data_IF_179973924083
#
_entry.id   IF_179973924083
#
_cell.length_a   1.000
_cell.length_b   1.000
_cell.length_c   1.000
_cell.angle_alpha   90.00
_cell.angle_beta   90.00
_cell.angle_gamma   90.00
#
_symmetry.space_group_name_H-M   'P 1'
#
loop_
_entity.id
_entity.type
_entity.pdbx_description
1 polymer ?
#
# COMPACT_ATOMS: atom_id res chain seq x y z
N UNK A 1 -28.38 -4.07 24.10
CA UNK A 1 -28.32 -4.45 22.65
C UNK A 1 -26.99 -5.53 22.34
N UNK A 2 -27.22 -6.48 22.36
CA UNK A 2 -25.64 -6.71 21.83
C UNK A 2 -25.52 -7.02 20.28
N UNK A 3 -24.23 -7.17 20.06
CA UNK A 3 -23.43 -7.20 19.24
C UNK A 3 -23.88 -8.04 18.30
N UNK A 4 -24.05 -8.19 16.77
CA UNK A 4 -24.07 -9.39 15.83
C UNK A 4 -22.88 -10.05 15.48
N UNK A 5 -22.39 -11.20 15.21
CA UNK A 5 -21.15 -11.83 14.48
C UNK A 5 -20.53 -10.63 13.36
N UNK A 6 -19.28 -10.38 13.90
CA UNK A 6 -18.30 -10.04 12.54
C UNK A 6 -18.98 -10.41 11.02
N UNK A 7 -19.04 -11.96 11.26
CA UNK A 7 -18.93 -12.93 10.01
C UNK A 7 -20.35 -12.20 9.04
N UNK A 8 -20.79 -11.60 9.67
CA UNK A 8 -22.09 -11.20 9.35
C UNK A 8 -21.61 -10.00 8.26
N UNK A 9 -21.08 -9.38 8.18
CA UNK A 9 -20.27 -7.96 7.92
C UNK A 9 -19.12 -8.20 7.56
N UNK A 10 -18.18 -8.91 7.36
CA UNK A 10 -16.66 -8.41 7.17
C UNK A 10 -16.36 -9.91 6.19
N UNK A 11 -15.74 -9.76 4.86
CA UNK A 11 -15.86 -10.90 4.21
C UNK A 11 -14.02 -11.56 4.28
N UNK A 12 -13.41 -12.22 5.17
CA UNK A 12 -12.12 -11.92 5.31
C UNK A 12 -11.01 -12.98 4.23
N UNK A 13 -11.44 -12.51 3.32
CA UNK A 13 -10.43 -13.24 2.07
C UNK A 13 -11.08 -11.98 0.41
N UNK A 14 -9.61 -12.26 0.11
CA UNK A 14 -9.83 -11.64 -1.71
C UNK A 14 -9.59 -12.94 -2.86
N UNK A 15 -10.58 -12.35 -3.81
CA UNK A 15 -10.51 -13.66 -4.66
C UNK A 15 -9.56 -12.55 -6.09
N UNK A 16 -8.56 -13.07 -6.52
CA UNK A 16 -7.13 -12.85 -7.24
C UNK A 16 -7.41 -12.95 -8.68
N UNK A 17 -7.95 -13.14 -10.00
CA UNK A 17 -7.80 -13.56 -10.86
C UNK A 17 -6.80 -13.41 -11.78
N UNK A 18 -6.33 -14.11 -11.79
CA UNK A 18 -4.65 -14.24 -12.31
C UNK A 18 -4.87 -15.52 -13.82
N UNK A 19 -4.58 -14.89 -15.11
CA UNK A 19 -4.53 -15.75 -16.30
C UNK A 19 -5.43 -16.96 -16.36
N UNK A 20 -6.76 -16.66 -16.19
CA UNK A 20 -8.20 -17.26 -16.26
C UNK A 20 -8.24 -18.45 -14.86
N UNK A 21 -7.45 -17.99 -14.13
CA UNK A 21 -7.80 -18.78 -12.11
C UNK A 21 -8.08 -17.87 -11.20
N UNK A 22 -8.58 -17.98 -10.55
CA UNK A 22 -9.34 -17.01 -8.97
C UNK A 22 -8.45 -18.03 -7.74
N UNK A 23 -7.58 -16.99 -7.53
CA UNK A 23 -6.78 -17.23 -6.67
C UNK A 23 -8.02 -16.73 -5.44
N UNK A 24 -7.96 -17.37 -4.02
CA UNK A 24 -8.88 -16.97 -2.74
C UNK A 24 -7.90 -16.75 -1.83
N UNK A 25 -7.31 -15.61 -1.69
CA UNK A 25 -6.30 -15.27 -0.47
C UNK A 25 -7.06 -14.91 0.85
N UNK A 26 -6.43 -15.47 2.16
CA UNK A 26 -7.90 -15.88 3.36
C UNK A 26 -7.00 -14.01 3.72
N UNK A 27 -7.18 -13.36 4.57
CA UNK A 27 -7.20 -12.23 5.92
C UNK A 27 -5.64 -13.05 6.26
N UNK A 28 -4.73 -12.09 6.60
CA UNK A 28 -3.43 -12.43 6.89
C UNK A 28 -3.64 -12.69 8.73
N UNK A 29 -3.05 -13.59 9.86
CA UNK A 29 -3.27 -13.63 10.95
C UNK A 29 -2.71 -11.96 11.71
N UNK A 30 -2.97 -12.21 13.02
CA UNK A 30 -2.97 -10.99 13.74
C UNK A 30 -1.31 -10.50 13.67
N UNK A 31 -0.44 -11.41 13.79
CA UNK A 31 0.96 -11.39 14.05
C UNK A 31 1.52 -10.47 12.82
N UNK A 32 1.26 -11.49 11.55
CA UNK A 32 1.56 -10.91 10.14
C UNK A 32 1.09 -9.51 9.87
N UNK A 33 -0.45 -9.47 10.18
CA UNK A 33 -1.16 -7.78 10.38
C UNK A 33 -0.34 -6.96 11.29
N UNK A 34 0.43 -7.34 12.47
CA UNK A 34 1.00 -6.10 12.87
C UNK A 34 2.34 -5.96 12.43
N UNK A 35 2.95 -7.07 11.95
CA UNK A 35 4.29 -6.89 10.63
C UNK A 35 4.24 -5.84 9.39
N UNK A 36 3.07 -5.82 9.23
CA UNK A 36 2.47 -5.10 8.07
C UNK A 36 2.50 -3.28 8.40
N UNK A 37 1.64 -3.06 9.51
CA UNK A 37 1.63 -1.89 9.98
C UNK A 37 2.93 -1.25 11.00
N UNK A 38 3.63 -2.17 11.14
CA UNK A 38 5.06 -1.57 12.08
C UNK A 38 5.88 -0.94 10.56
N UNK A 39 6.09 -1.78 9.24
CA UNK A 39 6.57 -2.07 7.93
C UNK A 39 6.10 -0.04 7.46
N UNK A 40 4.70 -0.13 7.28
CA UNK A 40 4.02 1.63 7.37
C UNK A 40 4.81 2.27 8.18
N UNK A 41 5.02 2.18 9.51
CA UNK A 41 5.23 2.85 10.68
C UNK A 41 6.69 3.62 10.27
N UNK A 42 7.05 2.24 10.30
CA UNK A 42 8.88 2.87 9.67
C UNK A 42 8.91 3.84 8.27
N UNK A 43 8.20 3.12 7.07
CA UNK A 43 8.79 4.23 5.82
C UNK A 43 7.80 5.45 5.80
N UNK A 44 6.49 5.78 7.08
CA UNK A 44 6.25 6.62 7.39
C UNK A 44 6.80 8.00 8.06
N UNK A 45 8.21 7.11 8.89
CA UNK A 45 9.29 7.69 10.02
C UNK A 45 10.29 8.30 8.72
N UNK A 46 10.48 7.42 7.81
CA UNK A 46 11.38 7.75 6.81
C UNK A 46 11.46 8.99 6.09
N UNK A 47 10.36 9.10 5.90
CA UNK A 47 9.06 10.14 4.89
C UNK A 47 9.69 11.28 5.94
N UNK A 48 8.90 11.33 6.84
CA UNK A 48 8.74 12.51 7.36
C UNK A 48 10.24 12.96 8.24
N UNK A 49 11.47 12.26 7.93
CA UNK A 49 12.73 12.81 8.18
C UNK A 49 13.40 12.23 10.23
N UNK A 50 12.13 11.49 10.56
CA UNK A 50 12.29 10.95 12.12
C UNK A 50 13.63 10.46 11.60
N UNK A 51 14.35 10.31 12.86
CA UNK A 51 15.45 9.36 13.33
C UNK A 51 14.83 7.62 13.69
N UNK A 52 15.33 7.20 13.04
CA UNK A 52 15.04 5.42 13.31
C UNK A 52 16.50 4.49 13.67
N UNK A 53 16.72 3.84 14.19
CA UNK A 53 17.32 2.98 14.76
C UNK A 53 17.88 1.55 13.63
N UNK A 54 19.13 1.71 14.03
CA UNK A 54 19.25 0.63 12.89
C UNK A 54 19.06 -0.86 12.24
N UNK A 55 18.04 -1.42 13.78
CA UNK A 55 17.26 -2.05 14.08
C UNK A 55 15.64 -2.32 13.19
N UNK A 56 15.20 -0.25 12.82
CA UNK A 56 13.88 0.01 12.22
C UNK A 56 14.01 -0.43 11.09
N UNK A 57 15.42 0.00 10.06
CA UNK A 57 15.81 -0.17 8.70
C UNK A 57 15.64 -1.53 8.20
N UNK A 58 16.97 -2.36 9.23
CA UNK A 58 16.79 -3.48 8.91
C UNK A 58 16.01 -4.41 8.38
N UNK A 59 14.62 -4.17 9.09
CA UNK A 59 13.59 -5.06 8.81
C UNK A 59 12.87 -4.35 7.63
N UNK A 60 13.38 -2.98 6.96
CA UNK A 60 13.20 -2.95 5.53
C UNK A 60 13.74 -3.58 4.46
N UNK A 61 14.72 -3.65 4.57
CA UNK A 61 16.03 -4.57 3.45
C UNK A 61 15.78 -5.92 3.64
N UNK A 62 14.50 -6.61 2.65
CA UNK A 62 14.45 -7.96 2.75
C UNK A 62 15.78 -8.11 1.47
N UNK A 63 16.33 -9.32 1.78
CA UNK A 63 16.83 -10.24 0.68
C UNK A 63 15.91 -10.41 -0.12
N UNK A 64 16.18 -11.67 -1.39
CA UNK A 64 15.65 -12.54 -2.29
C UNK A 64 14.49 -13.48 -1.56
N UNK A 65 15.32 -14.11 -0.09
CA UNK A 65 14.86 -15.19 0.35
C UNK A 65 13.92 -14.36 1.87
N UNK A 66 14.19 -13.55 2.12
CA UNK A 66 13.05 -12.49 2.98
C UNK A 66 12.02 -11.73 2.27
N UNK A 67 11.92 -11.30 1.36
CA UNK A 67 10.87 -11.31 0.11
C UNK A 67 10.00 -12.13 -0.25
N UNK A 68 10.64 -13.92 -0.26
CA UNK A 68 9.82 -14.64 -0.19
C UNK A 68 8.65 -15.26 0.52
N UNK A 69 9.73 -15.45 2.04
CA UNK A 69 9.18 -15.53 3.11
C UNK A 69 7.71 -14.19 3.33
N UNK A 70 8.08 -12.99 2.94
CA UNK A 70 7.45 -11.83 3.45
C UNK A 70 6.25 -12.06 2.32
N UNK A 71 6.16 -12.36 1.15
CA UNK A 71 5.12 -13.21 0.30
C UNK A 71 4.14 -14.14 0.43
N UNK A 72 4.57 -15.35 1.12
CA UNK A 72 4.38 -16.59 1.72
C UNK A 72 3.31 -16.31 2.90
N UNK A 73 3.86 -15.36 4.29
CA UNK A 73 3.20 -14.80 4.58
C UNK A 73 2.07 -13.99 4.52
N UNK A 74 1.95 -13.16 3.70
CA UNK A 74 0.78 -12.42 2.81
C UNK A 74 -0.25 -13.65 2.42
N UNK A 75 0.13 -14.36 1.00
CA UNK A 75 -0.55 -14.86 0.22
C UNK A 75 -1.17 -15.96 1.01
N UNK A 76 -0.68 -16.56 2.38
CA UNK A 76 -0.65 -18.15 2.90
C UNK A 76 -0.56 -18.90 2.04
N UNK A 77 -1.35 -19.96 2.01
CA UNK A 77 -1.62 -21.35 1.45
C UNK A 77 -1.74 -20.69 -0.35
N UNK A 78 -2.43 -20.27 -0.10
CA UNK A 78 -2.15 -19.41 -2.00
C UNK A 78 -0.89 -19.17 -2.49
N UNK A 79 -0.20 -19.19 -1.73
CA UNK A 79 1.25 -18.83 -2.22
C UNK A 79 1.86 -20.28 -2.68
N UNK A 80 1.60 -21.53 -2.09
CA UNK A 80 2.21 -22.61 -2.53
C UNK A 80 1.66 -22.73 -3.87
N UNK A 81 0.13 -22.18 -3.85
CA UNK A 81 -0.87 -22.84 -5.15
C UNK A 81 -0.47 -22.15 -6.05
N UNK A 82 -0.19 -20.84 -6.02
CA UNK A 82 0.32 -19.94 -7.34
C UNK A 82 1.72 -20.68 -7.70
N UNK A 83 2.77 -20.78 -6.65
CA UNK A 83 3.99 -21.67 -7.12
C UNK A 83 3.80 -22.64 -7.61
N UNK A 84 2.76 -24.07 -7.35
CA UNK A 84 2.49 -24.78 -8.09
C UNK A 84 1.67 -24.88 -9.87
N UNK A 85 1.25 -23.57 -9.63
CA UNK A 85 0.49 -23.25 -10.98
C UNK A 85 1.15 -22.83 -11.90
N UNK A 86 3.04 -22.24 -11.36
CA UNK A 86 4.14 -21.81 -12.18
C UNK A 86 3.44 -20.42 -12.64
N UNK A 87 2.93 -20.02 -11.65
CA UNK A 87 3.10 -18.28 -12.07
C UNK A 87 3.89 -17.31 -12.09
N UNK A 88 3.63 -16.43 -12.98
CA UNK A 88 5.20 -15.58 -13.24
C UNK A 88 5.33 -14.72 -11.71
N UNK A 89 6.54 -14.38 -11.39
CA UNK A 89 6.68 -13.45 -10.32
C UNK A 89 6.27 -12.40 -10.43
N UNK A 90 5.98 -11.46 -11.41
CA UNK A 90 5.55 -10.19 -11.26
C UNK A 90 4.23 -10.35 -11.11
N UNK A 91 3.30 -11.40 -11.41
CA UNK A 91 1.70 -11.43 -10.80
C UNK A 91 1.65 -11.79 -9.33
N UNK A 92 3.07 -12.71 -8.91
CA UNK A 92 2.92 -13.09 -7.48
C UNK A 92 3.15 -11.94 -6.52
N UNK A 93 4.12 -10.88 -7.40
CA UNK A 93 4.30 -9.76 -6.60
C UNK A 93 3.46 -8.69 -6.22
N UNK A 94 2.21 -8.59 -7.53
CA UNK A 94 1.33 -7.78 -7.25
C UNK A 94 0.21 -8.46 -6.71
N UNK A 95 -0.19 -9.75 -6.50
CA UNK A 95 -0.80 -10.25 -5.79
C UNK A 95 -0.83 -9.88 -4.41
N UNK A 96 0.30 -9.94 -3.58
CA UNK A 96 0.69 -9.70 -2.43
C UNK A 96 0.96 -7.97 -2.32
N UNK A 97 1.35 -7.76 -2.96
CA UNK A 97 1.15 -5.67 -2.34
C UNK A 97 -0.38 -5.66 -2.42
N UNK A 98 -1.35 -6.23 -3.59
CA UNK A 98 -2.69 -6.03 -2.95
C UNK A 98 -3.15 -6.58 -1.51
N UNK A 99 -2.84 -7.75 -1.40
CA UNK A 99 -3.27 -8.19 -0.39
C UNK A 99 -2.73 -7.57 1.24
N UNK A 100 -1.03 -6.44 0.62
CA UNK A 100 -0.43 -5.82 1.85
C UNK A 100 -1.26 -4.44 2.37
N UNK A 101 -2.01 -4.06 0.99
CA UNK A 101 -2.60 -2.49 0.49
C UNK A 101 -3.90 -2.77 1.16
N UNK A 102 -4.64 -4.20 0.88
CA UNK A 102 -5.75 -4.45 1.96
C UNK A 102 -5.84 -4.42 3.33
N UNK A 103 -4.47 -5.13 3.31
CA UNK A 103 -4.38 -4.80 5.19
C UNK A 103 -3.68 -4.20 5.80
N UNK A 104 -3.18 -2.98 5.53
CA UNK A 104 -2.72 -1.31 5.76
C UNK A 104 -3.88 -0.71 6.14
N UNK A 105 -4.90 -0.92 4.44
CA UNK A 105 -5.77 0.49 4.49
C UNK A 105 -7.31 -0.69 4.63
N UNK A 106 -7.49 -0.63 3.06
CA UNK A 106 -9.39 -1.69 2.96
C UNK A 106 -9.12 -1.82 1.91
N UNK A 107 -10.25 -2.61 1.31
CA UNK A 107 -10.47 -3.60 0.34
C UNK A 107 -10.32 -2.44 -1.34
N UNK A 108 -11.00 -1.54 -0.97
CA UNK A 108 -11.17 -0.69 -2.27
C UNK A 108 -9.87 0.22 -2.80
N UNK A 109 -9.15 0.16 -1.88
CA UNK A 109 -7.54 0.86 -2.43
C UNK A 109 -6.97 -0.71 -3.07
N UNK A 110 -7.41 -1.53 -2.08
CA UNK A 110 -6.36 -3.03 -2.62
C UNK A 110 -7.11 -3.63 -4.69
N UNK A 111 -8.82 -2.91 -4.72
CA UNK A 111 -9.04 -3.23 -5.61
C UNK A 111 -8.58 -2.10 -7.00
N UNK A 112 -8.72 -0.65 -6.90
CA UNK A 112 -7.63 0.15 -6.97
C UNK A 112 -6.11 -0.34 -7.95
N UNK A 113 -5.68 -0.49 -6.85
CA UNK A 113 -3.88 -1.16 -7.01
C UNK A 113 -3.82 -2.20 -7.77
N UNK A 114 -4.91 -3.20 -7.73
CA UNK A 114 -5.29 -4.23 -8.75
C UNK A 114 -5.87 -4.16 -10.24
N UNK A 115 -6.56 -2.82 -10.26
CA UNK A 115 -6.86 -2.26 -11.62
C UNK A 115 -6.31 -1.70 -12.60
N UNK A 116 -4.75 -1.08 -11.32
CA UNK A 116 -3.95 -0.23 -12.39
C UNK A 116 -2.69 -1.66 -12.43
N UNK A 117 -2.73 -2.61 -12.58
CA UNK A 117 -1.52 -3.78 -12.78
C UNK A 117 -0.74 -3.56 -11.97
N UNK A 118 -0.72 -2.92 -10.40
CA UNK A 118 0.18 -3.07 -9.28
C UNK A 118 0.88 -1.72 -9.82
N UNK A 119 1.00 -1.20 -10.49
CA UNK A 119 1.67 0.41 -10.68
C UNK A 119 1.00 1.24 -9.53
N UNK A 120 2.31 2.08 -8.30
CA UNK A 120 2.20 2.70 -7.42
C UNK A 120 1.45 4.15 -8.14
N UNK A 121 0.54 4.92 -7.78
CA UNK A 121 -0.13 6.03 -8.10
C UNK A 121 1.69 6.44 -8.77
N UNK A 122 1.92 7.11 -9.49
CA UNK A 122 3.30 8.10 -9.68
C UNK A 122 2.68 9.32 -8.83
N UNK A 123 3.36 9.10 -7.85
CA UNK A 123 3.80 10.28 -6.68
C UNK A 123 3.84 11.38 -7.71
N UNK A 124 2.39 12.01 -8.37
CA UNK A 124 2.10 13.40 -8.69
C UNK A 124 3.23 14.20 -7.86
N UNK A 125 4.32 15.08 -8.35
CA UNK A 125 5.17 15.34 -7.18
C UNK A 125 3.85 16.89 -7.36
N UNK A 126 3.53 16.72 -5.45
CA UNK A 126 3.01 17.84 -5.44
C UNK A 126 3.82 19.21 -6.09
N UNK A 127 2.47 19.69 -7.07
CA UNK A 127 2.52 20.64 -7.88
C UNK A 127 3.45 22.52 -6.95
N UNK A 128 4.40 22.15 -6.52
CA UNK A 128 5.33 23.58 -5.93
C UNK A 128 5.35 24.54 -7.06
N UNK A 129 4.19 24.83 -7.75
CA UNK A 129 4.32 25.75 -8.51
C UNK A 129 2.99 26.86 -8.09
N UNK A 130 4.03 27.84 -7.13
CA UNK A 130 3.71 29.72 -6.94
C UNK A 130 2.79 29.84 -6.41
N UNK A 131 1.90 29.61 -5.34
CA UNK A 131 1.84 31.13 -4.77
C UNK A 131 2.66 32.43 -5.45
N UNK A 132 2.41 32.87 -6.04
CA UNK A 132 2.27 34.89 -6.96
C UNK A 132 2.16 35.36 -5.95
N UNK A 133 2.61 36.21 -4.53
CA UNK A 133 2.09 37.08 -4.14
C UNK A 133 1.52 38.13 -5.35
N UNK A 134 0.43 38.60 -5.65
CA UNK A 134 -0.29 39.81 -6.41
C UNK A 134 0.58 41.06 -5.76
N UNK A 135 1.37 41.70 -6.02
CA UNK A 135 2.21 43.39 -5.63
C UNK A 135 1.12 43.78 -6.09
N UNK A 136 0.59 44.49 -4.28
CA UNK A 136 0.22 45.31 -4.37
C UNK A 136 0.90 46.59 -4.53
N UNK A 137 0.53 47.82 -5.70
CA UNK A 137 1.09 48.76 -6.39
C UNK A 137 -0.27 49.61 -5.75
N UNK A 138 0.20 50.47 -4.79
CA UNK A 138 -0.32 51.77 -4.33
C UNK A 138 0.76 53.12 -5.22
N UNK A 139 -0.14 53.96 -5.97
CA UNK A 139 0.37 55.36 -6.16
C UNK A 139 -1.23 56.38 -6.68
N UNK A 140 -1.89 56.56 -6.02
CA UNK A 140 -1.83 58.18 -5.74
C UNK A 140 -1.94 59.36 -6.68
N UNK A 141 -3.03 59.84 -6.52
CA UNK A 141 -3.88 61.26 -7.13
C UNK A 141 -2.90 62.01 -7.72
N UNK A 142 -3.37 62.76 -8.87
CA UNK A 142 -3.66 64.13 -9.39
C UNK A 142 -2.47 65.13 -10.12
N UNK A 143 -2.95 65.28 -11.48
CA UNK A 143 -2.96 66.64 -12.02
C UNK A 143 -2.48 67.33 -13.22
N UNK A 144 -3.75 68.05 -13.48
CA UNK A 144 -3.47 69.09 -14.75
C UNK A 144 -2.97 68.83 -16.01
N UNK A 145 -3.89 68.85 -17.05
CA UNK A 145 -3.33 70.11 -18.12
C UNK A 145 -4.94 70.44 -18.91
#
# INVERSE_FOLDING_TARGET
>A
MAFKDLKEYVEPWLDLPINGKTYRVNSVDADTGIYCQLIVETVLAVQTGAELDEKDVAGLKLDDDAERDFNRRLLGTTYDEMLADKVAWEYVKIASRTVFTWTIRDRDAAEEFWMRGGRPEAHRPATKDRQRPAKKTTKKTAASR
#
